data_IF_662420211021
#
_entry.id   IF_662420211021
#
_cell.length_a   1.000
_cell.length_b   1.000
_cell.length_c   1.000
_cell.angle_alpha   90.00
_cell.angle_beta   90.00
_cell.angle_gamma   90.00
#
_symmetry.space_group_name_H-M   'P 1'
#
loop_
_entity.id
_entity.type
_entity.pdbx_description
1 polymer ?
#
# COMPACT_ATOMS: atom_id res chain seq x y z
N UNK A 1 25.30 -4.27 20.23
CA UNK A 1 25.97 -4.28 19.34
C UNK A 1 26.77 -2.60 19.37
N UNK A 2 26.40 -1.31 19.39
CA UNK A 2 26.64 -0.34 19.01
C UNK A 2 26.89 0.21 20.05
N UNK A 3 27.31 0.05 21.44
CA UNK A 3 28.19 0.84 22.33
C UNK A 3 29.37 0.57 23.02
N UNK A 4 30.15 -0.22 22.57
CA UNK A 4 31.40 -0.76 22.75
C UNK A 4 32.49 0.11 21.38
N UNK A 5 31.89 0.33 20.35
CA UNK A 5 32.84 0.72 18.98
C UNK A 5 32.59 2.13 18.84
N UNK A 6 31.88 2.66 20.12
CA UNK A 6 32.08 4.49 19.84
C UNK A 6 33.48 4.60 20.11
N UNK A 7 34.16 5.53 19.37
CA UNK A 7 35.08 6.55 19.66
C UNK A 7 35.31 7.22 20.72
N UNK A 8 34.23 8.33 21.25
CA UNK A 8 34.06 8.76 22.29
C UNK A 8 32.89 8.26 22.97
N UNK A 9 33.90 7.80 24.67
CA UNK A 9 32.97 7.36 25.55
C UNK A 9 32.35 7.94 26.78
N UNK A 10 32.08 9.32 26.42
CA UNK A 10 31.24 10.39 27.28
C UNK A 10 29.46 9.89 27.33
N UNK A 11 29.40 9.80 28.43
CA UNK A 11 27.90 9.01 28.70
C UNK A 11 26.81 9.89 27.64
N UNK A 12 27.20 11.41 27.98
CA UNK A 12 26.19 12.25 26.95
C UNK A 12 26.57 13.18 25.82
N UNK A 13 27.24 12.49 24.59
CA UNK A 13 27.49 13.11 23.15
C UNK A 13 26.56 13.10 22.74
N UNK A 14 26.04 14.10 22.06
CA UNK A 14 24.83 14.46 21.71
C UNK A 14 25.02 13.92 19.79
N UNK A 15 26.43 13.53 19.87
CA UNK A 15 26.70 13.00 18.74
C UNK A 15 27.23 11.77 18.00
N UNK A 16 27.39 10.75 18.50
CA UNK A 16 28.46 9.64 18.62
C UNK A 16 28.79 9.29 17.23
N UNK A 17 30.35 9.29 17.48
CA UNK A 17 31.22 9.05 16.06
C UNK A 17 31.81 7.49 16.08
N UNK A 18 31.72 7.29 15.46
CA UNK A 18 31.68 5.94 15.31
C UNK A 18 32.94 5.20 13.70
N UNK A 19 34.08 4.21 14.01
CA UNK A 19 34.61 3.74 13.32
C UNK A 19 34.39 3.31 12.01
N UNK A 20 33.61 2.03 11.97
CA UNK A 20 33.26 1.24 10.41
C UNK A 20 31.87 2.14 10.05
N UNK A 21 31.22 2.60 10.25
CA UNK A 21 30.09 3.50 10.21
C UNK A 21 29.72 4.75 9.34
N UNK A 22 30.73 5.52 9.68
CA UNK A 22 30.84 6.50 10.06
C UNK A 22 31.90 7.58 9.06
N UNK A 23 32.97 6.86 8.83
CA UNK A 23 34.40 6.86 8.73
C UNK A 23 35.11 7.90 9.95
N UNK A 24 35.05 7.62 11.02
CA UNK A 24 34.96 8.54 12.24
C UNK A 24 34.51 9.56 12.01
N UNK A 25 33.45 10.03 11.75
CA UNK A 25 32.36 11.05 11.44
C UNK A 25 32.84 11.72 10.25
N UNK A 26 33.78 11.67 9.07
CA UNK A 26 33.64 12.15 8.04
C UNK A 26 32.62 11.76 6.93
N UNK A 27 32.03 10.93 7.38
CA UNK A 27 30.36 10.72 6.52
C UNK A 27 29.54 10.67 7.28
N UNK A 28 28.91 11.94 7.53
CA UNK A 28 27.61 12.62 7.74
C UNK A 28 26.34 11.38 7.18
N UNK A 29 26.27 10.53 7.61
CA UNK A 29 24.95 9.92 7.29
C UNK A 29 23.89 10.55 7.41
N UNK A 30 23.23 10.65 6.15
CA UNK A 30 22.26 11.48 6.33
C UNK A 30 20.68 11.37 6.61
N UNK A 31 20.47 10.10 7.44
CA UNK A 31 19.29 9.54 8.09
C UNK A 31 18.97 10.09 9.26
N UNK A 32 18.58 11.20 8.65
CA UNK A 32 17.95 12.15 9.80
C UNK A 32 16.80 11.19 11.00
N UNK A 33 16.78 11.25 12.03
CA UNK A 33 15.86 10.87 12.61
C UNK A 33 14.12 11.23 12.67
N UNK A 34 14.46 12.70 11.71
CA UNK A 34 13.08 13.17 11.88
C UNK A 34 12.33 12.29 10.25
N UNK A 35 13.54 12.24 9.73
CA UNK A 35 12.78 11.94 8.27
C UNK A 35 12.46 10.24 8.40
N UNK A 36 13.14 9.26 9.60
CA UNK A 36 12.80 8.49 9.77
C UNK A 36 10.93 8.27 10.54
N UNK A 37 10.95 8.96 11.20
CA UNK A 37 9.62 9.05 11.82
C UNK A 37 8.32 10.07 10.89
N UNK A 38 8.66 10.43 9.86
CA UNK A 38 7.87 11.42 9.36
C UNK A 38 8.27 10.86 8.00
N UNK A 39 8.34 9.58 7.68
CA UNK A 39 8.56 9.05 5.80
C UNK A 39 7.13 9.36 5.21
N UNK A 40 5.95 8.68 5.90
CA UNK A 40 4.81 9.18 5.33
C UNK A 40 4.35 10.61 4.91
N UNK A 41 3.97 11.09 6.03
CA UNK A 41 4.29 12.45 5.57
C UNK A 41 5.54 13.19 4.54
N UNK A 42 6.50 12.74 4.76
CA UNK A 42 7.32 13.44 3.30
C UNK A 42 7.25 12.45 1.79
N UNK A 43 6.31 10.47 1.96
CA UNK A 43 6.09 10.69 0.71
C UNK A 43 4.54 10.99 0.34
N UNK A 44 4.07 11.39 1.14
CA UNK A 44 2.26 12.12 0.19
C UNK A 44 3.29 13.71 -0.39
N UNK A 45 3.74 13.97 0.16
CA UNK A 45 4.28 15.51 -0.53
C UNK A 45 4.92 15.21 -1.93
N UNK A 46 5.42 14.56 -1.70
CA UNK A 46 5.89 13.19 -3.02
C UNK A 46 5.21 12.75 -4.20
N UNK A 47 4.33 12.13 -3.55
CA UNK A 47 3.22 11.39 -4.57
C UNK A 47 2.37 12.32 -5.70
N UNK A 48 2.34 11.36 -6.71
CA UNK A 48 1.73 11.86 -8.01
C UNK A 48 0.26 12.05 -7.89
N UNK A 49 -0.27 10.66 -7.08
CA UNK A 49 -1.78 10.64 -7.14
C UNK A 49 -2.55 10.54 -5.17
N UNK A 50 -3.60 11.31 -5.12
CA UNK A 50 -4.27 11.31 -3.90
C UNK A 50 -4.59 9.47 -3.85
N UNK A 51 -4.50 9.22 -2.64
CA UNK A 51 -5.31 8.66 -2.13
C UNK A 51 -6.43 8.74 -1.29
N UNK A 52 -7.28 7.77 -2.29
CA UNK A 52 -8.89 7.69 -1.80
C UNK A 52 -9.07 6.70 -1.02
N UNK A 53 -10.23 7.43 0.23
CA UNK A 53 -10.49 5.92 1.43
C UNK A 53 -10.83 7.07 2.64
N UNK A 54 -11.30 6.81 3.70
CA UNK A 54 -11.39 7.86 5.31
C UNK A 54 -10.18 6.97 5.98
N UNK A 55 -8.90 7.89 6.10
CA UNK A 55 -8.26 7.60 6.77
C UNK A 55 -8.88 7.44 8.11
N UNK A 56 -8.73 6.21 9.06
CA UNK A 56 -9.75 6.87 10.03
C UNK A 56 -8.16 7.33 11.07
N UNK A 57 -8.10 8.48 11.76
CA UNK A 57 -7.21 9.53 12.33
C UNK A 57 -7.85 9.94 13.82
N UNK A 58 -9.34 9.84 14.09
CA UNK A 58 -9.99 10.12 15.00
C UNK A 58 -10.22 9.33 16.29
N UNK A 59 -9.81 7.73 15.86
CA UNK A 59 -9.90 6.72 17.07
C UNK A 59 -8.91 7.19 18.42
N UNK A 60 -9.57 7.40 19.39
CA UNK A 60 -9.24 7.72 20.70
C UNK A 60 -8.17 6.50 20.64
N UNK A 61 -6.59 7.31 20.97
CA UNK A 61 -5.82 6.19 21.39
C UNK A 61 -5.80 5.39 22.91
N UNK A 62 -6.33 3.96 22.45
CA UNK A 62 -6.38 2.82 23.09
C UNK A 62 -4.85 2.58 24.02
N UNK A 63 -5.21 1.84 24.54
CA UNK A 63 -4.28 0.90 24.87
C UNK A 63 -3.44 0.03 24.14
N UNK A 64 -3.66 0.21 22.91
CA UNK A 64 -3.30 -1.12 22.15
C UNK A 64 -2.27 -0.15 21.25
N UNK A 65 -1.16 -1.04 20.12
CA UNK A 65 -0.69 -0.86 18.89
C UNK A 65 -1.30 0.44 18.41
N UNK A 66 -0.14 1.37 17.71
CA UNK A 66 -0.54 2.28 16.99
C UNK A 66 -0.91 1.99 15.58
N UNK A 67 -2.38 2.06 15.05
CA UNK A 67 -2.58 1.09 13.57
C UNK A 67 -2.57 2.01 12.20
N UNK A 68 -1.97 1.47 11.41
CA UNK A 68 -3.13 2.62 10.48
C UNK A 68 -4.23 1.47 9.78
N UNK A 69 -5.62 2.27 9.69
CA UNK A 69 -6.68 2.01 9.66
C UNK A 69 -7.18 2.84 8.16
N UNK A 70 -8.07 1.71 7.81
CA UNK A 70 -8.48 2.80 6.27
C UNK A 70 -9.87 2.59 6.59
N UNK A 71 -10.79 3.19 6.42
CA UNK A 71 -12.45 2.81 5.75
C UNK A 71 -13.01 3.00 4.66
N UNK A 72 -13.85 2.66 4.14
CA UNK A 72 -14.27 2.95 2.75
C UNK A 72 -13.47 2.31 1.90
N UNK A 73 -13.88 2.28 0.03
CA UNK A 73 -13.24 2.34 -0.75
C UNK A 73 -11.60 3.14 -0.97
N UNK A 74 -10.77 2.25 -1.14
CA UNK A 74 -9.65 2.96 -1.68
C UNK A 74 -9.31 2.44 -2.99
N UNK A 75 -9.09 4.09 -3.54
CA UNK A 75 -8.83 4.21 -5.00
C UNK A 75 -7.69 5.38 -4.99
N UNK A 76 -6.74 5.44 -5.83
CA UNK A 76 -5.79 6.25 -6.47
C UNK A 76 -6.39 6.97 -7.55
N UNK A 77 -6.81 8.15 -6.97
CA UNK A 77 -6.86 9.63 -8.22
C UNK A 77 -5.63 10.49 -8.72
N UNK A 78 -5.81 10.52 -9.46
CA UNK A 78 -4.88 11.75 -10.53
C UNK A 78 -5.83 12.67 -10.74
N UNK A 79 -4.75 13.84 -10.62
CA UNK A 79 -5.42 15.47 -11.04
C UNK A 79 -5.15 14.83 -13.02
N UNK A 80 -6.80 14.96 -13.36
CA UNK A 80 -6.77 14.80 -14.78
C UNK A 80 -6.52 16.33 -15.61
N UNK A 81 -6.37 17.25 -14.71
CA UNK A 81 -6.11 18.70 -15.49
C UNK A 81 -4.73 18.74 -14.95
N UNK A 82 -3.55 18.92 -15.97
CA UNK A 82 -2.18 19.50 -15.22
C UNK A 82 -1.98 20.99 -14.75
N UNK A 83 -2.99 21.73 -15.58
CA UNK A 83 -2.93 23.37 -15.00
C UNK A 83 -3.96 23.62 -14.00
N UNK A 84 -3.59 24.24 -13.09
CA UNK A 84 -4.28 25.13 -11.82
C UNK A 84 -5.59 25.54 -12.03
N UNK A 85 -7.06 24.95 -11.33
CA UNK A 85 -7.89 25.90 -11.26
C UNK A 85 -8.21 27.10 -10.99
N UNK A 86 -8.16 28.16 -11.46
CA UNK A 86 -8.13 29.53 -10.90
C UNK A 86 -8.35 29.76 -9.72
N UNK A 87 -7.22 30.19 -8.84
CA UNK A 87 -7.31 30.71 -7.25
C UNK A 87 -7.08 28.96 -6.02
N UNK A 88 -7.05 28.18 -6.68
CA UNK A 88 -6.34 27.19 -6.18
C UNK A 88 -5.23 26.78 -5.77
N UNK A 89 -4.66 25.83 -4.97
CA UNK A 89 -2.98 25.34 -4.87
C UNK A 89 -2.55 24.21 -5.03
N UNK A 90 -1.67 24.09 -5.98
CA UNK A 90 -1.41 22.54 -6.67
C UNK A 90 -1.08 21.41 -5.87
N UNK A 91 -1.67 20.36 -6.01
CA UNK A 91 -1.41 19.31 -5.23
C UNK A 91 -0.86 18.01 -5.95
N UNK A 92 -0.51 17.04 -5.02
CA UNK A 92 0.17 15.96 -5.72
C UNK A 92 0.76 16.26 -7.09
N UNK A 93 0.57 15.29 -8.22
CA UNK A 93 1.29 15.61 -9.39
C UNK A 93 1.57 17.10 -10.23
N UNK A 94 0.58 17.60 -9.72
CA UNK A 94 1.09 19.11 -9.74
C UNK A 94 1.94 19.92 -9.78
N UNK A 95 2.38 19.42 -8.01
CA UNK A 95 3.29 20.01 -7.60
C UNK A 95 5.04 19.91 -8.58
N UNK A 96 5.00 18.87 -9.90
CA UNK A 96 5.97 18.69 -10.77
C UNK A 96 6.21 19.14 -11.58
N UNK A 97 5.03 19.80 -11.82
CA UNK A 97 4.43 21.60 -12.95
C UNK A 97 4.42 22.64 -12.64
N UNK A 98 3.52 22.79 -11.80
CA UNK A 98 3.12 23.81 -11.73
C UNK A 98 3.95 24.68 -10.53
N UNK A 99 4.78 25.84 -10.50
CA UNK A 99 5.11 26.22 -9.38
C UNK A 99 6.49 26.45 -9.08
N UNK A 100 7.28 25.63 -9.86
CA UNK A 100 8.41 25.41 -9.45
C UNK A 100 9.54 25.47 -8.69
N UNK A 101 9.50 26.95 -8.93
CA UNK A 101 10.61 27.99 -8.50
C UNK A 101 10.31 28.00 -6.68
N UNK A 102 9.10 27.85 -6.48
CA UNK A 102 8.32 27.72 -4.77
C UNK A 102 8.15 26.49 -4.43
N UNK A 103 8.86 25.17 -5.33
CA UNK A 103 8.51 23.95 -5.03
C UNK A 103 8.24 23.46 -3.24
N UNK A 104 9.82 23.98 -2.98
CA UNK A 104 10.25 23.49 -1.84
C UNK A 104 9.18 24.00 -0.60
N UNK A 105 8.93 25.40 -0.45
CA UNK A 105 7.57 25.96 0.06
C UNK A 105 6.46 25.35 0.40
N UNK A 106 5.70 25.33 -1.20
CA UNK A 106 4.65 24.91 -1.53
C UNK A 106 4.69 23.11 -0.86
N UNK A 107 5.43 22.33 -1.07
CA UNK A 107 5.75 21.14 -0.43
C UNK A 107 5.67 21.13 1.20
N UNK A 108 6.81 22.27 1.55
CA UNK A 108 6.55 22.14 2.98
C UNK A 108 5.47 22.47 3.73
N UNK A 109 3.90 23.42 2.97
CA UNK A 109 2.65 24.04 3.38
C UNK A 109 1.76 23.10 3.00
N UNK A 110 1.79 22.26 2.25
CA UNK A 110 1.31 21.13 1.51
C UNK A 110 0.05 20.27 2.72
N UNK A 111 0.67 20.24 3.67
CA UNK A 111 0.23 19.42 4.83
C UNK A 111 -0.54 20.61 6.13
N UNK A 112 -0.25 21.51 6.42
CA UNK A 112 -0.45 22.73 7.47
C UNK A 112 -1.95 22.95 6.71
N UNK A 113 -2.55 23.08 5.52
CA UNK A 113 -3.96 23.79 5.01
C UNK A 113 -4.86 22.99 4.87
N UNK A 114 -5.30 22.07 5.88
CA UNK A 114 -6.19 20.93 5.88
C UNK A 114 -7.65 21.65 6.54
N UNK A 115 -8.64 21.35 6.32
CA UNK A 115 -10.33 22.15 7.12
C UNK A 115 -10.20 21.68 8.32
N UNK A 116 -9.00 20.91 9.06
CA UNK A 116 -8.90 21.08 10.94
C UNK A 116 -8.02 21.34 11.29
N UNK A 117 -7.70 22.33 11.99
CA UNK A 117 -6.60 22.88 12.65
C UNK A 117 -6.31 21.96 13.60
N UNK A 118 -5.33 20.82 12.96
CA UNK A 118 -4.21 19.86 13.83
C UNK A 118 -3.08 21.16 14.53
N UNK A 119 -3.38 21.01 15.86
CA UNK A 119 -2.37 21.86 16.30
C UNK A 119 -0.81 21.27 15.99
N UNK A 120 0.01 21.13 14.87
CA UNK A 120 1.09 20.87 14.62
C UNK A 120 2.00 21.34 15.46
N UNK A 121 2.97 20.63 16.29
CA UNK A 121 4.28 21.01 17.09
C UNK A 121 5.26 21.43 15.85
N UNK A 122 5.67 22.54 16.53
CA UNK A 122 6.68 23.76 15.96
C UNK A 122 7.56 21.90 15.46
N UNK A 123 8.14 21.06 16.05
CA UNK A 123 8.77 19.77 15.57
C UNK A 123 8.54 18.90 14.77
N UNK A 124 7.06 19.53 14.61
CA UNK A 124 6.38 18.14 13.34
C UNK A 124 6.40 18.72 12.11
N UNK A 125 6.70 19.64 11.65
CA UNK A 125 6.80 20.42 9.69
C UNK A 125 7.79 19.78 9.89
N UNK A 126 7.74 19.40 7.96
CA UNK A 126 8.25 18.84 7.56
C UNK A 126 9.61 20.23 7.05
N UNK A 127 10.79 19.28 7.27
CA UNK A 127 11.98 20.00 6.83
C UNK A 127 12.31 20.58 5.28
N UNK A 128 12.95 21.61 5.23
CA UNK A 128 12.43 21.50 3.63
C UNK A 128 13.84 21.33 3.65
N UNK A 129 15.52 21.19 4.21
CA UNK A 129 16.98 20.52 3.57
C UNK A 129 15.83 19.03 3.37
N UNK A 130 15.53 18.17 3.72
CA UNK A 130 15.19 16.79 3.51
C UNK A 130 14.57 16.99 2.46
N UNK A 131 13.13 17.95 1.70
CA UNK A 131 13.02 17.85 1.02
C UNK A 131 13.44 18.35 -0.15
N UNK A 132 14.28 19.23 -0.27
CA UNK A 132 15.14 19.57 -1.36
C UNK A 132 16.14 18.20 -1.70
N UNK A 133 16.67 17.36 -0.79
CA UNK A 133 17.84 16.43 -0.73
C UNK A 133 16.63 15.11 -1.69
N UNK A 134 15.32 14.72 -1.00
CA UNK A 134 14.86 14.32 -1.40
C UNK A 134 14.37 14.35 -3.43
N UNK A 135 13.90 15.61 -3.24
CA UNK A 135 13.88 16.13 -4.61
C UNK A 135 14.62 15.59 -5.86
N UNK A 136 15.90 16.55 -5.67
CA UNK A 136 17.05 16.38 -6.29
C UNK A 136 17.42 14.73 -6.18
N UNK A 137 17.44 13.79 -5.64
CA UNK A 137 17.50 12.70 -5.78
C UNK A 137 16.10 12.01 -6.90
N UNK A 138 15.17 12.19 -6.42
CA UNK A 138 14.05 11.45 -7.52
C UNK A 138 14.01 12.28 -8.53
N UNK A 139 14.45 13.60 -8.64
CA UNK A 139 14.88 14.13 -9.98
C UNK A 139 15.61 13.32 -10.99
N UNK A 140 16.55 13.44 -10.47
CA UNK A 140 17.77 12.43 -11.04
C UNK A 140 17.77 10.63 -11.84
N UNK A 141 16.58 10.03 -10.53
CA UNK A 141 16.34 8.75 -10.63
C UNK A 141 15.34 8.15 -11.23
N UNK A 142 14.11 8.95 -10.92
CA UNK A 142 12.92 8.79 -11.00
C UNK A 142 12.22 8.74 -12.24
N UNK A 143 11.77 7.84 -13.10
CA UNK A 143 11.45 8.08 -14.55
C UNK A 143 10.21 8.40 -14.62
N UNK A 144 9.28 8.59 -13.46
CA UNK A 144 7.74 9.34 -13.35
C UNK A 144 8.12 10.86 -13.48
N UNK A 145 9.07 11.21 -12.61
CA UNK A 145 9.25 12.51 -12.67
C UNK A 145 9.64 13.22 -13.55
N UNK A 146 11.19 12.66 -14.07
CA UNK A 146 11.42 13.27 -15.48
C UNK A 146 10.61 13.17 -16.23
N UNK A 147 9.57 12.11 -16.63
CA UNK A 147 8.52 12.68 -17.79
C UNK A 147 7.52 14.03 -17.22
N UNK A 148 7.04 13.71 -15.75
CA UNK A 148 6.56 15.07 -15.59
C UNK A 148 7.33 16.55 -15.66
N UNK A 149 8.44 16.53 -15.62
CA UNK A 149 9.38 17.92 -15.59
C UNK A 149 9.18 17.76 -17.24
N UNK A 150 9.52 16.40 -17.96
CA UNK A 150 9.35 16.95 -19.57
C UNK A 150 8.22 17.31 -19.81
N UNK A 151 7.04 17.00 -19.47
CA UNK A 151 5.89 17.70 -19.80
C UNK A 151 5.84 18.92 -19.10
N UNK A 152 5.99 19.79 -18.09
CA UNK A 152 6.36 20.83 -17.73
C UNK A 152 7.10 21.87 -18.72
N UNK A 153 8.02 21.26 -19.51
CA UNK A 153 8.71 22.53 -19.91
C UNK A 153 8.27 22.61 -21.88
N UNK A 154 7.80 21.60 -21.64
CA UNK A 154 6.59 21.48 -22.83
C UNK A 154 5.48 22.45 -22.73
N UNK A 155 4.54 22.72 -21.79
CA UNK A 155 3.55 23.53 -21.53
C UNK A 155 4.16 25.04 -21.59
N UNK A 156 5.13 25.14 -21.02
CA UNK A 156 5.75 26.41 -20.82
C UNK A 156 6.40 26.70 -22.45
N UNK A 157 6.70 26.35 -23.13
CA UNK A 157 7.18 26.06 -24.45
C UNK A 157 5.97 26.81 -25.78
N UNK A 158 5.55 25.74 -25.30
CA UNK A 158 4.10 26.14 -26.23
C UNK A 158 2.63 26.06 -26.08
N UNK A 159 1.97 27.07 -25.09
CA UNK A 159 1.49 27.25 -24.47
C UNK A 159 -0.84 26.79 -25.68
N UNK A 160 -0.28 27.15 -26.41
CA UNK A 160 -1.53 26.68 -27.38
C UNK A 160 -1.63 25.57 -27.72
N UNK A 161 -0.57 24.43 -27.88
CA UNK A 161 -0.85 23.30 -28.22
C UNK A 161 -1.44 22.11 -27.30
N UNK A 162 -2.72 21.32 -27.36
CA UNK A 162 -2.49 20.89 -26.46
C UNK A 162 -2.03 19.20 -26.74
N UNK A 163 -1.27 19.07 -25.42
CA UNK A 163 -0.27 17.52 -25.36
C UNK A 163 -1.10 17.06 -24.31
N UNK A 164 -1.03 15.60 -24.58
CA UNK A 164 -1.38 14.69 -23.89
C UNK A 164 -0.12 13.80 -23.55
N UNK A 165 -0.31 13.63 -21.99
CA UNK A 165 1.04 12.94 -21.30
C UNK A 165 0.54 11.63 -21.14
N UNK A 166 0.78 10.34 -21.49
CA UNK A 166 -0.16 9.03 -21.33
C UNK A 166 1.22 8.02 -20.48
N UNK A 167 0.67 8.08 -19.51
CA UNK A 167 1.40 6.42 -18.59
C UNK A 167 0.85 4.83 -19.31
N UNK A 168 1.92 4.76 -19.63
CA UNK A 168 1.61 3.22 -20.72
C UNK A 168 1.17 1.85 -19.68
N UNK A 169 0.31 0.96 -19.51
CA UNK A 169 0.01 0.68 -18.65
C UNK A 169 0.65 -1.32 -19.33
N UNK A 170 0.91 -1.62 -20.18
CA UNK A 170 1.22 -2.63 -20.93
C UNK A 170 3.01 -2.21 -20.89
N UNK A 171 3.73 -2.96 -20.46
CA UNK A 171 5.16 -3.50 -20.70
C UNK A 171 5.58 -4.31 -21.42
N UNK A 172 6.17 -4.56 -22.78
CA UNK A 172 6.92 -4.97 -23.50
C UNK A 172 8.46 -5.66 -22.64
N UNK A 173 8.52 -5.51 -21.97
CA UNK A 173 9.72 -6.30 -21.14
C UNK A 173 9.08 -6.70 -19.99
N UNK A 174 9.60 -7.47 -19.34
CA UNK A 174 9.43 -8.14 -18.19
C UNK A 174 10.52 -7.50 -16.93
N UNK A 175 9.67 -6.93 -15.86
CA UNK A 175 9.97 -5.64 -15.06
C UNK A 175 10.78 -6.88 -14.06
N UNK A 176 10.84 -7.92 -13.91
CA UNK A 176 11.58 -8.61 -12.80
C UNK A 176 12.82 -9.19 -13.63
N UNK A 177 12.93 -8.93 -14.91
CA UNK A 177 14.95 -8.73 -15.31
C UNK A 177 15.04 -7.40 -14.34
N UNK A 178 16.23 -7.50 -14.48
CA UNK A 178 17.20 -6.63 -13.81
C UNK A 178 17.35 -4.80 -14.52
N UNK A 179 16.43 -4.90 -14.94
CA UNK A 179 16.12 -3.46 -16.07
C UNK A 179 15.64 -2.95 -15.24
N UNK A 180 16.04 -1.37 -15.08
CA UNK A 180 15.21 -0.51 -14.42
C UNK A 180 14.47 -0.03 -15.30
N UNK A 181 13.24 0.62 -15.01
CA UNK A 181 12.43 1.16 -16.69
C UNK A 181 12.76 2.26 -16.64
N UNK A 182 13.01 2.84 -17.62
CA UNK A 182 13.19 3.76 -18.69
C UNK A 182 12.16 4.83 -18.71
N UNK A 183 12.22 6.07 -18.49
CA UNK A 183 11.36 6.92 -18.88
C UNK A 183 10.42 7.12 -20.24
N UNK A 184 11.29 6.55 -21.15
CA UNK A 184 10.23 6.02 -22.52
C UNK A 184 9.50 5.27 -22.59
N UNK A 185 9.61 4.19 -21.65
CA UNK A 185 8.55 2.74 -21.73
C UNK A 185 7.67 3.30 -20.32
N UNK A 186 8.28 3.85 -20.03
CA UNK A 186 6.86 4.61 -18.87
C UNK A 186 5.60 5.54 -19.07
N UNK A 187 6.00 6.29 -19.92
CA UNK A 187 5.45 7.58 -20.18
C UNK A 187 6.01 8.23 -21.15
N UNK A 188 4.94 8.45 -22.63
CA UNK A 188 5.03 9.32 -23.77
C UNK A 188 4.58 10.29 -24.09
N UNK A 189 4.64 11.65 -24.53
CA UNK A 189 3.93 12.60 -24.50
C UNK A 189 3.83 12.54 -26.16
N UNK A 190 2.30 12.54 -26.56
CA UNK A 190 1.78 12.86 -27.61
C UNK A 190 1.42 14.49 -28.09
N UNK A 191 1.65 14.76 -28.94
CA UNK A 191 1.00 15.75 -29.80
C UNK A 191 -0.43 15.50 -30.38
N UNK A 192 -1.13 16.12 -30.47
CA UNK A 192 -2.69 16.72 -31.25
C UNK A 192 -3.46 15.31 -31.29
N UNK A 193 -4.97 15.55 -31.64
CA UNK A 193 -5.85 14.73 -31.42
C UNK A 193 -6.15 13.19 -31.45
N UNK A 194 -6.73 12.89 -30.22
CA UNK A 194 -6.78 11.32 -30.00
C UNK A 194 -7.84 10.06 -31.06
N UNK A 195 -6.18 8.77 -31.53
CA UNK A 195 -6.60 7.90 -32.04
C UNK A 195 -7.59 7.35 -30.78
N UNK A 196 -8.47 6.13 -31.62
CA UNK A 196 -8.97 5.21 -31.18
C UNK A 196 -8.43 3.70 -30.07
N UNK A 197 -7.28 3.97 -30.71
CA UNK A 197 -6.63 2.54 -30.29
C UNK A 197 -5.71 2.62 -29.34
N UNK A 198 -6.38 3.42 -28.34
CA UNK A 198 -5.31 3.17 -26.37
C UNK A 198 -6.30 2.32 -26.18
N UNK A 199 -4.89 1.61 -25.26
CA UNK A 199 -5.40 0.53 -24.86
C UNK A 199 -5.94 1.11 -23.48
N UNK A 200 -7.12 0.69 -22.97
CA UNK A 200 -8.42 0.95 -22.08
C UNK A 200 -7.96 1.33 -20.44
N UNK A 201 -6.57 0.92 -20.19
CA UNK A 201 -5.89 0.87 -19.37
C UNK A 201 -4.96 1.74 -18.86
N UNK A 202 -4.56 3.04 -19.62
CA UNK A 202 -3.52 3.82 -19.75
C UNK A 202 -4.32 5.03 -19.10
N UNK A 203 -3.15 5.81 -18.56
CA UNK A 203 -3.34 6.93 -17.85
C UNK A 203 -3.13 7.99 -18.78
N UNK A 204 -3.58 8.34 -18.85
CA UNK A 204 -3.90 10.30 -19.82
C UNK A 204 -4.30 11.17 -19.04
N UNK A 205 -3.06 12.40 -19.17
CA UNK A 205 -3.18 13.56 -18.56
C UNK A 205 -3.24 14.62 -19.60
N UNK A 206 -4.14 15.40 -19.05
CA UNK A 206 -4.63 16.66 -19.93
C UNK A 206 -4.49 17.58 -19.48
N UNK A 207 -3.89 18.87 -20.45
CA UNK A 207 -4.01 20.49 -19.68
C UNK A 207 -5.06 20.93 -19.19
N UNK A 208 -6.70 20.99 -19.34
CA UNK A 208 -7.64 21.46 -19.46
C UNK A 208 -8.94 20.29 -18.96
N UNK A 209 -8.86 19.10 -18.19
CA UNK A 209 -10.10 18.18 -18.22
C UNK A 209 -11.03 18.47 -16.70
N UNK A 210 -10.52 19.46 -16.03
CA UNK A 210 -10.96 19.81 -14.63
C UNK A 210 -11.89 18.64 -14.24
N UNK A 211 -11.20 16.75 -14.20
CA UNK A 211 -11.87 16.16 -13.70
C UNK A 211 -10.90 15.23 -12.97
N UNK A 212 -11.05 14.36 -12.22
CA UNK A 212 -9.87 13.51 -11.32
C UNK A 212 -10.22 11.91 -11.47
N UNK A 213 -9.36 11.43 -12.68
CA UNK A 213 -8.82 10.24 -13.30
C UNK A 213 -8.52 9.21 -11.86
N UNK A 214 -9.40 8.23 -12.05
CA UNK A 214 -9.10 7.22 -11.09
C UNK A 214 -8.55 6.18 -11.68
N UNK A 215 -7.74 5.86 -11.23
CA UNK A 215 -6.42 4.97 -11.77
C UNK A 215 -6.62 3.54 -11.45
N UNK A 216 -6.67 2.75 -12.24
CA UNK A 216 -7.27 1.17 -12.23
C UNK A 216 -6.20 0.77 -11.23
N UNK A 217 -6.70 -0.17 -10.23
CA UNK A 217 -6.14 -0.94 -9.54
C UNK A 217 -4.50 -2.04 -9.46
N UNK A 218 -5.05 -2.22 -11.10
CA UNK A 218 -4.23 -3.27 -11.79
C UNK A 218 -3.65 -2.74 -12.96
N UNK A 219 -3.30 -1.04 -12.60
CA UNK A 219 -2.09 -0.53 -13.31
C UNK A 219 -0.54 -0.83 -12.39
N UNK A 220 0.19 -1.18 -13.73
CA UNK A 220 1.77 -1.03 -13.47
C UNK A 220 2.35 -0.29 -12.48
N UNK A 221 1.73 1.03 -12.98
CA UNK A 221 2.48 2.12 -12.06
C UNK A 221 1.49 2.06 -11.09
N UNK A 222 0.12 1.91 -10.30
CA UNK A 222 -0.42 1.98 -9.38
C UNK A 222 0.13 2.53 -8.52
N UNK A 223 1.08 1.68 -7.67
CA UNK A 223 1.80 1.84 -6.48
C UNK A 223 3.07 2.94 -6.47
N UNK A 224 3.33 2.96 -7.61
CA UNK A 224 4.68 3.35 -7.90
C UNK A 224 4.34 5.23 -7.70
N UNK A 225 2.96 5.67 -8.19
CA UNK A 225 2.98 6.91 -8.76
C UNK A 225 2.07 6.89 -6.83
N UNK A 226 2.13 6.30 -5.93
CA UNK A 226 1.44 7.17 -5.02
C UNK A 226 2.50 6.39 -4.23
N UNK A 227 3.59 5.82 -3.94
CA UNK A 227 4.46 5.50 -3.06
C UNK A 227 6.40 5.81 -3.90
N UNK A 228 6.36 7.43 -4.23
CA UNK A 228 7.77 7.49 -4.91
C UNK A 228 9.16 7.32 -4.13
N UNK A 229 8.55 7.87 -2.78
CA UNK A 229 9.73 7.04 -1.61
C UNK A 229 9.94 5.45 -1.26
N UNK A 230 9.15 4.50 -1.87
CA UNK A 230 9.53 2.69 -1.90
C UNK A 230 9.71 3.10 -3.30
N UNK A 231 9.07 3.71 -4.51
CA UNK A 231 9.47 3.21 -5.71
C UNK A 231 10.59 4.07 -6.52
N UNK A 232 11.70 4.24 -5.14
CA UNK A 232 12.64 5.38 -5.83
C UNK A 232 12.52 5.74 -7.64
N UNK A 233 12.93 4.59 -8.12
CA UNK A 233 13.48 4.16 -9.59
C UNK A 233 11.70 3.31 -10.39
N UNK A 234 10.62 3.99 -9.63
CA UNK A 234 9.71 3.63 -10.43
C UNK A 234 9.15 2.43 -10.86
N UNK A 235 9.31 1.56 -10.06
CA UNK A 235 9.63 0.12 -10.40
C UNK A 235 7.80 -0.27 -10.34
N UNK A 236 7.79 -0.80 -11.20
CA UNK A 236 6.07 -1.73 -11.31
C UNK A 236 6.09 -2.40 -10.55
N UNK A 237 4.47 -2.36 -9.92
CA UNK A 237 4.16 -3.05 -9.08
C UNK A 237 3.22 -4.47 -9.57
N UNK A 238 1.97 -4.61 -9.49
CA UNK A 238 1.02 -5.72 -9.85
C UNK A 238 0.63 -5.14 -10.82
N UNK A 239 0.39 -5.92 -11.80
CA UNK A 239 0.01 -6.45 -12.81
C UNK A 239 -0.96 -7.66 -13.71
N UNK A 240 -1.24 -8.06 -14.53
CA UNK A 240 -1.66 -9.17 -14.77
C UNK A 240 -1.05 -9.65 -15.97
N UNK A 241 -0.71 -11.19 -16.32
CA UNK A 241 0.19 -11.61 -17.15
C UNK A 241 1.64 -12.19 -16.46
N UNK A 242 1.90 -11.46 -15.17
CA UNK A 242 2.87 -11.74 -14.43
C UNK A 242 3.20 -13.54 -14.58
N UNK A 243 4.04 -14.09 -15.25
CA UNK A 243 4.39 -15.67 -14.97
C UNK A 243 5.20 -16.00 -14.37
N UNK A 244 4.57 -16.71 -13.51
CA UNK A 244 5.33 -17.32 -12.38
C UNK A 244 6.46 -18.29 -12.66
N UNK A 245 7.31 -17.95 -12.45
CA UNK A 245 9.17 -18.25 -12.55
C UNK A 245 8.72 -19.58 -12.11
N UNK A 246 8.47 -20.94 -13.08
CA UNK A 246 8.65 -21.97 -12.85
C UNK A 246 10.08 -22.86 -12.36
N UNK A 247 9.94 -22.76 -10.91
CA UNK A 247 10.75 -23.98 -10.57
C UNK A 247 9.84 -24.80 -9.05
N UNK A 248 10.66 -25.78 -9.62
CA UNK A 248 9.43 -26.91 -8.56
C UNK A 248 9.84 -27.23 -6.86
N UNK A 249 11.08 -26.51 -6.56
CA UNK A 249 11.20 -25.27 -5.64
C UNK A 249 9.85 -24.35 -5.17
N UNK A 250 9.61 -24.01 -5.68
CA UNK A 250 9.05 -22.19 -5.67
C UNK A 250 7.24 -22.89 -6.01
N UNK A 251 6.90 -24.19 -5.86
CA UNK A 251 5.53 -24.57 -5.65
C UNK A 251 5.18 -25.17 -3.93
N UNK A 252 6.14 -24.85 -3.01
CA UNK A 252 5.70 -24.54 -1.97
C UNK A 252 6.15 -23.62 -0.79
N UNK A 253 7.47 -22.71 -1.66
CA UNK A 253 7.26 -21.40 -1.22
C UNK A 253 6.51 -20.35 -1.47
N UNK A 254 5.33 -20.05 -1.09
CA UNK A 254 4.51 -18.69 -1.33
C UNK A 254 5.46 -17.57 -0.44
N UNK A 255 5.70 -17.12 -1.64
CA UNK A 255 6.81 -15.91 -1.43
C UNK A 255 6.23 -14.93 -0.48
N UNK A 256 6.53 -14.92 0.46
CA UNK A 256 6.34 -14.05 1.56
C UNK A 256 7.54 -12.64 1.44
N UNK A 257 6.75 -11.50 2.14
CA UNK A 257 7.82 -10.60 1.85
C UNK A 257 9.10 -10.92 3.06
N UNK A 258 10.12 -11.19 2.10
CA UNK A 258 11.14 -12.01 2.84
C UNK A 258 12.10 -11.27 2.72
N UNK A 259 12.83 -10.94 3.69
CA UNK A 259 14.09 -9.96 4.14
C UNK A 259 15.05 -10.92 3.54
N UNK A 260 16.07 -10.66 2.61
CA UNK A 260 17.03 -11.39 1.85
C UNK A 260 18.00 -10.90 2.58
N UNK A 261 19.51 -11.99 2.60
CA UNK A 261 20.20 -11.06 3.79
C UNK A 261 21.39 -10.15 2.96
N UNK A 262 21.37 -9.79 1.86
CA UNK A 262 21.91 -9.21 0.58
C UNK A 262 21.15 -8.16 -0.29
N UNK A 263 20.20 -8.12 0.41
CA UNK A 263 19.17 -7.17 -0.64
C UNK A 263 18.76 -5.52 0.38
N UNK A 264 18.96 -4.34 -0.48
CA UNK A 264 18.30 -3.45 0.36
C UNK A 264 17.04 -3.76 0.93
N UNK A 265 16.85 -2.86 2.46
CA UNK A 265 15.92 -3.69 3.54
C UNK A 265 15.17 -2.10 3.13
N UNK A 266 14.73 -1.39 2.19
CA UNK A 266 14.16 0.61 2.24
C UNK A 266 13.05 -0.04 2.14
N UNK A 267 11.60 -0.94 1.73
CA UNK A 267 10.43 -1.20 2.21
C UNK A 267 10.32 -1.89 3.78
N UNK A 268 11.03 -2.80 4.23
CA UNK A 268 10.93 -3.10 5.42
C UNK A 268 11.52 -2.01 6.47
N UNK A 269 12.23 -1.01 6.33
CA UNK A 269 12.68 0.17 7.33
C UNK A 269 11.40 1.20 7.30
N UNK A 270 10.37 1.08 6.20
CA UNK A 270 9.70 2.00 5.94
C UNK A 270 8.58 2.44 7.17
N UNK A 271 8.67 1.92 8.15
CA UNK A 271 8.00 1.92 9.60
C UNK A 271 6.16 2.44 9.34
N UNK A 272 5.44 3.26 9.52
CA UNK A 272 4.19 3.43 8.98
C UNK A 272 3.50 3.62 7.66
N UNK A 273 4.66 4.14 6.59
CA UNK A 273 4.64 3.68 5.51
C UNK A 273 4.46 2.75 4.98
N UNK A 274 5.51 1.41 5.11
CA UNK A 274 5.05 0.59 5.30
C UNK A 274 3.64 -0.38 5.31
N UNK A 275 3.34 -0.03 6.52
CA UNK A 275 1.58 -0.39 6.89
C UNK A 275 0.83 0.14 5.97
N UNK A 276 0.86 1.12 5.75
CA UNK A 276 0.17 1.97 4.92
C UNK A 276 0.14 0.88 3.55
N UNK A 277 0.89 1.10 2.84
CA UNK A 277 1.85 -0.02 1.52
C UNK A 277 1.03 -1.20 2.10
N UNK A 278 1.42 -1.97 2.83
CA UNK A 278 0.15 -3.28 3.12
C UNK A 278 -0.65 -3.33 2.93
N UNK A 279 -1.49 -2.60 3.74
CA UNK A 279 -3.12 -2.20 3.55
C UNK A 279 -3.52 -1.87 2.53
N UNK A 280 -2.96 -0.53 1.34
CA UNK A 280 -3.33 -0.12 0.04
C UNK A 280 -3.11 -1.32 -0.81
N UNK A 281 -2.24 -2.64 -0.15
CA UNK A 281 -1.72 -3.69 -1.43
C UNK A 281 -3.19 -4.61 -1.39
N UNK A 282 -2.89 -4.80 -0.25
CA UNK A 282 -4.05 -5.61 0.54
C UNK A 282 -5.59 -5.38 -0.17
N UNK A 283 -5.83 -4.01 0.30
CA UNK A 283 -7.39 -3.72 -0.69
C UNK A 283 -6.83 -3.48 -2.22
N UNK A 284 -6.51 -3.54 -3.01
CA UNK A 284 -6.41 -3.65 -4.50
C UNK A 284 -6.39 -5.14 -4.88
N UNK A 285 -5.83 -6.21 -4.28
CA UNK A 285 -6.04 -7.18 -4.09
C UNK A 285 -7.89 -8.13 -3.80
N UNK A 286 -7.97 -7.55 -3.13
CA UNK A 286 -9.53 -7.56 -2.68
C UNK A 286 -10.41 -6.65 -3.21
N UNK A 287 -10.43 -5.60 -3.82
CA UNK A 287 -11.20 -4.51 -5.10
C UNK A 287 -10.79 -5.65 -6.04
N UNK A 288 -9.84 -6.23 -6.76
CA UNK A 288 -9.46 -6.89 -7.85
C UNK A 288 -10.36 -8.46 -7.79
N UNK A 289 -10.45 -8.86 -6.70
CA UNK A 289 -11.30 -10.08 -6.58
C UNK A 289 -12.85 -10.03 -6.64
N UNK A 290 -13.26 -8.97 -5.99
CA UNK A 290 -14.75 -8.61 -5.82
C UNK A 290 -14.98 -8.18 -7.46
N UNK A 291 -13.95 -7.00 -7.95
CA UNK A 291 -14.10 -6.86 -9.35
C UNK A 291 -14.25 -8.33 -10.34
N UNK A 292 -13.89 -9.35 -9.98
CA UNK A 292 -13.68 -10.89 -10.92
C UNK A 292 -15.04 -10.91 -10.71
N UNK A 293 -15.34 -11.42 -9.36
CA UNK A 293 -16.71 -12.23 -8.81
C UNK A 293 -17.94 -10.76 -9.48
N UNK A 294 -17.91 -9.69 -9.72
CA UNK A 294 -18.79 -8.55 -10.13
C UNK A 294 -18.77 -9.04 -11.84
N UNK A 295 -18.06 -9.39 -12.46
CA UNK A 295 -17.91 -9.29 -13.89
C UNK A 295 -18.16 -10.51 -14.08
N UNK A 296 -18.30 -11.62 -13.56
CA UNK A 296 -18.38 -13.31 -13.66
C UNK A 296 -19.84 -13.90 -13.39
N UNK A 297 -20.44 -12.73 -12.58
CA UNK A 297 -21.86 -13.24 -12.23
C UNK A 297 -22.69 -14.32 -12.92
N UNK A 298 -22.88 -14.12 -14.27
CA UNK A 298 -23.53 -15.12 -15.23
C UNK A 298 -22.77 -16.86 -15.38
N UNK A 299 -21.76 -16.60 -15.25
CA UNK A 299 -21.18 -17.94 -14.72
C UNK A 299 -20.85 -18.22 -13.13
N UNK A 300 -21.31 -17.75 -12.47
CA UNK A 300 -21.25 -17.89 -10.90
C UNK A 300 -22.54 -18.52 -10.57
N UNK A 301 -23.83 -17.88 -11.42
CA UNK A 301 -24.74 -17.77 -11.05
C UNK A 301 -25.52 -19.50 -11.28
N UNK A 302 -24.86 -20.78 -11.37
CA UNK A 302 -25.27 -22.33 -10.81
C UNK A 302 -26.24 -22.36 -9.64
N UNK A 303 -26.19 -21.83 -8.22
CA UNK A 303 -26.79 -22.18 -7.43
C UNK A 303 -27.92 -21.22 -6.56
N UNK A 304 -28.04 -20.16 -7.26
CA UNK A 304 -29.37 -19.44 -7.05
C UNK A 304 -30.84 -19.40 -7.58
N UNK A 305 -31.09 -20.49 -8.63
CA UNK A 305 -32.03 -20.43 -8.92
C UNK A 305 -33.32 -20.90 -7.75
N UNK A 306 -32.98 -21.90 -6.79
CA UNK A 306 -33.64 -22.12 -5.71
C UNK A 306 -34.28 -21.05 -4.75
N UNK A 307 -33.47 -19.83 -4.74
CA UNK A 307 -33.62 -18.84 -3.76
C UNK A 307 -34.78 -17.70 -4.59
N UNK A 308 -34.88 -17.86 -5.81
CA UNK A 308 -35.40 -16.65 -6.48
C UNK A 308 -36.72 -17.21 -6.61
N UNK A 309 -36.94 -18.81 -7.36
CA UNK A 309 -37.98 -19.42 -7.18
C UNK A 309 -38.83 -19.44 -5.72
N UNK A 310 -38.30 -19.56 -5.05
CA UNK A 310 -38.91 -19.60 -3.81
C UNK A 310 -39.31 -18.27 -2.67
N UNK A 311 -38.67 -17.14 -3.50
CA UNK A 311 -39.17 -16.10 -3.46
C UNK A 311 -40.60 -15.24 -4.09
N UNK A 312 -40.69 -15.61 -5.50
CA UNK A 312 -41.53 -15.72 -6.52
C UNK A 312 -42.65 -17.08 -6.00
N UNK A 313 -42.39 -17.55 -5.01
CA UNK A 313 -43.64 -18.58 -4.52
C UNK A 313 -43.58 -18.14 -3.22
N UNK A 314 -43.50 -17.41 -2.93
CA UNK A 314 -43.59 -16.45 -1.84
C UNK A 314 -44.42 -15.22 -2.21
N UNK A 315 -44.94 -14.94 -2.99
CA UNK A 315 -46.07 -14.11 -3.42
C UNK A 315 -45.13 -12.45 -2.99
N UNK A 316 -44.34 -11.93 -2.74
CA UNK A 316 -43.55 -10.85 -2.82
C UNK A 316 -43.10 -9.86 -4.05
N UNK A 317 -44.38 -9.07 -4.45
CA UNK A 317 -44.33 -8.24 -5.79
C UNK A 317 -43.53 -7.08 -5.13
N UNK A 318 -42.82 -6.97 -4.16
CA UNK A 318 -42.11 -5.21 -4.04
C UNK A 318 -40.53 -5.87 -4.21
N UNK A 319 -40.02 -5.71 -5.14
CA UNK A 319 -38.63 -6.28 -5.56
C UNK A 319 -37.49 -5.17 -5.05
N UNK A 320 -38.22 -4.27 -4.97
CA UNK A 320 -37.13 -2.38 -4.82
C UNK A 320 -36.48 -2.89 -3.31
N UNK A 321 -36.39 -3.65 -2.33
CA UNK A 321 -35.96 -4.20 -1.56
C UNK A 321 -34.82 -5.25 -1.90
N UNK A 322 -35.27 -6.51 -2.98
CA UNK A 322 -34.60 -7.33 -3.58
C UNK A 322 -33.20 -6.87 -4.48
N UNK A 323 -32.92 -5.86 -4.94
CA UNK A 323 -31.76 -5.52 -5.51
C UNK A 323 -30.22 -5.58 -4.92
N UNK A 324 -29.86 -6.52 -4.71
CA UNK A 324 -28.29 -6.12 -4.38
C UNK A 324 -27.98 -6.79 -5.55
N UNK A 325 -27.47 -5.41 -7.07
CA UNK A 325 -26.78 -5.94 -8.20
C UNK A 325 -25.95 -7.14 -7.92
N UNK A 326 -25.23 -7.35 -7.01
CA UNK A 326 -24.02 -7.99 -7.03
C UNK A 326 -24.26 -9.54 -5.40
N UNK A 327 -24.14 -10.60 -5.65
CA UNK A 327 -24.47 -11.34 -4.48
C UNK A 327 -23.04 -11.71 -4.38
N UNK A 328 -22.30 -11.91 -3.05
CA UNK A 328 -20.88 -12.90 -2.88
C UNK A 328 -21.10 -14.36 -2.90
N UNK A 329 -20.67 -15.23 -3.20
CA UNK A 329 -20.36 -16.24 -2.79
C UNK A 329 -19.90 -17.01 -1.45
N UNK A 330 -20.28 -17.65 -0.87
CA UNK A 330 -19.88 -18.09 0.32
C UNK A 330 -18.30 -18.45 0.30
N UNK A 331 -17.45 -18.71 -0.71
CA UNK A 331 -15.60 -18.77 -0.95
C UNK A 331 -15.44 -17.62 -0.51
N UNK A 332 -16.29 -16.10 -0.97
CA UNK A 332 -15.44 -14.60 -0.21
C UNK A 332 -15.62 -14.92 1.28
N UNK A 333 -14.60 -14.67 1.78
CA UNK A 333 -14.39 -15.03 3.41
C UNK A 333 -14.70 -13.42 3.48
N UNK A 334 -15.73 -13.45 4.51
CA UNK A 334 -16.37 -11.88 5.09
C UNK A 334 -17.70 -11.78 4.64
N UNK A 335 -17.96 -12.56 3.55
CA UNK A 335 -19.32 -12.47 2.78
C UNK A 335 -20.79 -12.75 3.87
N UNK A 336 -21.69 -12.35 3.56
CA UNK A 336 -23.14 -12.98 4.70
C UNK A 336 -22.90 -14.19 4.20
N UNK A 337 -22.48 -14.82 3.17
CA UNK A 337 -23.00 -16.42 2.76
C UNK A 337 -21.91 -17.37 3.41
N UNK A 338 -20.73 -16.48 3.39
CA UNK A 338 -19.27 -17.52 4.32
C UNK A 338 -19.69 -17.71 5.98
N UNK A 339 -20.56 -16.21 6.18
CA UNK A 339 -20.99 -16.34 7.88
C UNK A 339 -21.81 -17.45 8.28
N UNK A 340 -22.91 -16.80 6.92
CA UNK A 340 -23.85 -18.36 7.60
C UNK A 340 -23.62 -19.93 7.31
N UNK A 341 -22.67 -19.96 6.08
CA UNK A 341 -21.60 -21.39 6.22
C UNK A 341 -20.98 -21.95 7.23
N UNK A 342 -20.43 -20.72 8.03
CA UNK A 342 -19.67 -21.14 9.37
C UNK A 342 -20.83 -21.32 10.18
N UNK A 343 -21.69 -20.86 10.12
CA UNK A 343 -22.56 -21.13 11.48
C UNK A 343 -23.34 -22.22 11.16
N UNK A 344 -23.70 -22.65 10.02
CA UNK A 344 -24.42 -24.26 10.02
C UNK A 344 -23.13 -25.23 9.85
N UNK A 345 -22.09 -25.40 9.24
CA UNK A 345 -20.94 -25.92 9.93
C UNK A 345 -20.80 -26.18 11.36
N UNK A 346 -20.49 -25.17 12.01
CA UNK A 346 -20.59 -25.39 13.41
C UNK A 346 -21.96 -25.98 14.17
N UNK A 347 -22.77 -25.51 13.78
CA UNK A 347 -24.48 -26.85 14.10
C UNK A 347 -23.93 -27.67 13.47
N UNK A 348 -23.60 -28.32 12.29
CA UNK A 348 -23.61 -29.20 12.17
C UNK A 348 -22.31 -30.37 12.86
N UNK A 349 -21.40 -29.61 13.03
CA UNK A 349 -20.31 -30.46 13.69
C UNK A 349 -20.75 -30.01 15.75
N UNK A 350 -21.61 -29.54 16.17
CA UNK A 350 -22.14 -29.65 17.22
C UNK A 350 -22.95 -30.73 17.28
N UNK A 351 -23.78 -31.23 16.56
CA UNK A 351 -25.09 -32.12 16.35
C UNK A 351 -24.74 -33.26 16.63
N UNK A 352 -23.00 -33.25 15.38
CA UNK A 352 -22.32 -34.62 15.57
C UNK A 352 -21.58 -35.46 16.57
N UNK A 353 -20.32 -34.09 17.16
CA UNK A 353 -19.46 -34.24 18.38
C UNK A 353 -20.30 -33.93 19.24
N UNK A 354 -21.16 -33.14 19.62
CA UNK A 354 -21.88 -32.47 20.70
C UNK A 354 -21.26 -31.07 20.84
N UNK A 355 -21.84 -30.87 21.78
CA UNK A 355 -21.37 -29.13 22.60
C UNK A 355 -19.86 -29.38 23.09
N UNK A 356 -19.20 -27.89 22.26
CA UNK A 356 -17.91 -27.61 22.81
C UNK A 356 -17.61 -27.77 24.51
N UNK A 357 -16.68 -28.77 25.05
CA UNK A 357 -16.26 -28.57 26.40
C UNK A 357 -15.36 -26.94 26.71
N UNK A 358 -14.47 -26.70 26.03
CA UNK A 358 -13.32 -25.88 25.94
C UNK A 358 -13.75 -24.58 25.12
N UNK A 359 -13.26 -23.59 25.79
CA UNK A 359 -13.20 -22.20 24.54
C UNK A 359 -12.17 -21.56 24.79
N UNK A 360 -11.13 -21.74 24.25
CA UNK A 360 -9.87 -21.82 24.25
C UNK A 360 -9.32 -20.09 23.06
N UNK A 361 -9.31 -18.85 23.99
CA UNK A 361 -8.60 -18.08 23.51
C UNK A 361 -7.39 -17.53 23.33
N UNK A 362 -6.43 -17.63 21.98
CA UNK A 362 -5.16 -17.43 22.06
C UNK A 362 -4.68 -15.95 21.63
N UNK A 363 -4.20 -15.33 22.53
CA UNK A 363 -3.97 -14.12 22.02
C UNK A 363 -2.64 -13.46 21.09
N UNK A 364 -2.07 -12.74 20.49
CA UNK A 364 -1.32 -12.46 19.82
C UNK A 364 -0.12 -11.71 20.94
N UNK A 365 1.04 -11.24 21.57
CA UNK A 365 2.02 -11.04 22.15
C UNK A 365 3.06 -10.03 21.68
N UNK A 366 2.93 -8.87 21.63
CA UNK A 366 4.12 -7.89 20.91
C UNK A 366 5.17 -8.23 21.61
N UNK A 367 5.28 -8.61 22.90
CA UNK A 367 6.36 -8.72 23.27
C UNK A 367 7.26 -9.92 23.89
N UNK A 368 6.93 -11.29 23.04
CA UNK A 368 7.21 -12.60 22.51
C UNK A 368 8.72 -12.30 22.41
N UNK A 369 9.70 -12.37 22.54
CA UNK A 369 11.32 -12.88 22.65
C UNK A 369 11.42 -12.66 21.07
N UNK A 370 11.45 -13.57 20.68
CA UNK A 370 11.31 -13.67 18.95
C UNK A 370 10.94 -12.36 18.02
N UNK A 371 9.85 -11.68 18.65
CA UNK A 371 9.61 -10.12 18.22
C UNK A 371 10.40 -9.39 18.59
N UNK A 372 10.55 -9.42 19.48
CA UNK A 372 11.46 -8.18 20.68
C UNK A 372 13.24 -8.58 20.03
N UNK A 373 13.45 -9.16 19.67
CA UNK A 373 14.90 -10.05 19.49
C UNK A 373 15.25 -9.29 17.99
N UNK A 374 13.64 -9.29 16.89
CA UNK A 374 14.25 -9.39 15.70
C UNK A 374 13.70 -8.03 15.30
N UNK A 375 13.24 -6.98 16.37
CA UNK A 375 12.72 -5.87 16.05
C UNK A 375 13.94 -4.77 16.76
N UNK A 376 14.67 -5.62 18.27
CA UNK A 376 15.53 -4.40 18.43
C UNK A 376 16.84 -4.63 17.96
N UNK A 377 17.06 -5.19 17.11
CA UNK A 377 18.41 -5.73 15.94
C UNK A 377 18.47 -4.45 14.80
N UNK A 378 17.04 -4.04 14.41
CA UNK A 378 16.55 -3.17 13.53
C UNK A 378 16.20 -1.71 13.67
N UNK A 379 16.45 -1.35 14.94
CA UNK A 379 15.34 -0.32 15.75
C UNK A 379 14.58 0.29 15.37
N UNK A 380 13.48 -0.89 14.99
CA UNK A 380 11.69 -0.29 14.48
C UNK A 380 11.17 -1.00 15.97
N UNK A 381 9.89 -0.48 15.85
CA UNK A 381 9.03 -1.50 16.93
C UNK A 381 8.44 -2.59 16.46
N UNK A 382 7.54 -2.93 17.21
CA UNK A 382 6.54 -4.14 17.29
C UNK A 382 5.68 -3.93 15.80
N UNK A 383 5.09 -2.72 15.96
CA UNK A 383 3.79 -2.21 15.09
C UNK A 383 4.36 -1.97 14.13
N UNK A 384 5.49 -1.65 13.89
CA UNK A 384 6.36 -1.09 12.37
C UNK A 384 6.53 -2.96 11.22
N UNK A 385 6.30 -3.42 12.28
CA UNK A 385 6.23 -5.18 11.27
C UNK A 385 5.36 -6.00 11.71
N UNK A 386 4.21 -5.48 11.55
CA UNK A 386 2.91 -6.36 11.19
C UNK A 386 3.12 -7.53 10.97
N UNK A 387 4.20 -8.04 9.78
CA UNK A 387 3.60 -9.31 9.14
C UNK A 387 4.46 -9.86 9.81
N UNK A 388 5.54 -10.05 10.83
CA UNK A 388 6.63 -10.78 11.44
C UNK A 388 5.83 -11.09 12.97
N UNK A 389 4.78 -9.85 13.05
CA UNK A 389 3.84 -10.96 14.17
C UNK A 389 2.89 -12.02 14.09
N UNK A 390 2.31 -11.36 12.61
CA UNK A 390 1.39 -12.27 11.83
C UNK A 390 1.69 -13.72 11.83
N UNK A 391 3.11 -13.82 11.48
CA UNK A 391 4.02 -14.80 11.40
C UNK A 391 4.42 -15.36 12.64
N UNK A 392 4.82 -14.95 13.62
CA UNK A 392 5.36 -15.36 14.97
C UNK A 392 3.55 -16.18 15.66
N UNK A 393 3.00 -15.28 15.42
CA UNK A 393 1.67 -15.47 16.18
C UNK A 393 0.88 -17.07 15.36
N UNK A 394 1.50 -17.20 13.52
CA UNK A 394 0.74 -18.53 13.35
C UNK A 394 1.18 -19.58 13.57
N UNK A 395 2.98 -19.42 14.03
CA UNK A 395 3.50 -20.53 14.11
C UNK A 395 3.34 -20.81 15.69
N UNK A 396 3.27 -20.19 16.40
CA UNK A 396 2.78 -20.80 17.67
C UNK A 396 1.54 -21.28 18.14
N UNK A 397 0.14 -20.74 17.45
CA UNK A 397 -0.88 -21.27 17.52
C UNK A 397 -1.12 -23.04 16.23
N UNK A 398 0.25 -22.68 15.25
CA UNK A 398 0.11 -24.30 14.98
C UNK A 398 1.36 -24.71 15.65
N UNK A 399 1.62 -24.50 16.94
CA UNK A 399 2.39 -25.47 17.72
C UNK A 399 1.32 -25.54 18.81
N UNK A 400 0.62 -24.74 19.25
CA UNK A 400 -0.70 -24.91 20.41
C UNK A 400 -1.54 -26.00 19.54
N UNK A 401 -1.55 -26.28 18.41
CA UNK A 401 -2.89 -27.11 17.90
C UNK A 401 -2.21 -28.04 17.52
N UNK A 402 -0.48 -28.64 17.19
CA UNK A 402 -0.13 -30.28 17.31
C UNK A 402 0.16 -30.08 18.74
N UNK A 403 0.43 -29.75 19.59
CA UNK A 403 -0.05 -29.89 20.97
C UNK A 403 -1.57 -30.40 21.66
N UNK A 404 -2.23 -30.04 21.37
CA UNK A 404 -3.65 -30.36 21.49
C UNK A 404 -3.92 -31.69 20.99
N UNK A 405 -4.18 -31.68 19.31
CA UNK A 405 -4.35 -32.81 18.75
C UNK A 405 -3.03 -33.63 17.81
N UNK A 406 -2.07 -33.71 18.14
CA UNK A 406 -1.28 -35.19 17.90
C UNK A 406 -0.75 -35.57 19.43
N UNK A 407 -0.43 -34.48 20.39
CA UNK A 407 0.39 -34.91 21.69
C UNK A 407 -0.63 -35.81 22.49
N UNK A 408 -2.03 -35.75 22.78
CA UNK A 408 -2.82 -36.46 23.50
C UNK A 408 -3.15 -35.65 24.46
N UNK A 409 -2.65 -34.12 25.13
CA UNK A 409 -2.92 -34.08 26.04
C UNK A 409 -4.07 -33.44 27.09
N UNK A 410 -5.51 -34.39 26.13
CA UNK A 410 -7.01 -34.54 26.41
C UNK A 410 -6.92 -35.81 26.63
N UNK A 411 -6.31 -36.71 26.12
CA UNK A 411 -6.16 -37.97 26.00
C UNK A 411 -6.40 -38.81 24.36
N UNK A 412 -7.36 -39.56 24.01
CA UNK A 412 -7.09 -40.35 22.82
C UNK A 412 -8.52 -39.98 21.57
N UNK A 413 -9.66 -39.49 22.46
CA UNK A 413 -10.61 -39.43 22.25
C UNK A 413 -11.19 -37.98 21.79
N UNK A 414 -10.35 -37.34 21.90
CA UNK A 414 -10.90 -35.89 21.50
C UNK A 414 -10.39 -35.42 20.33
N UNK A 415 -11.96 -35.37 19.09
CA UNK A 415 -11.78 -34.54 17.61
C UNK A 415 -11.72 -33.36 17.66
#
# INVERSE_FOLDING_TARGET
>A
MWYGERLNKRRNAKNPTFSLCCMQGQVKLPLSRHFQRHIRPYNMVFSFTSLGGRVERSLKKGRGPDMFQLEGENYHLLGAGITRPEGSEPKFGQLYIVDTENEVENRANCLSLGKRPFQVKKNDHLRKDIIETLMKMLNEINPYVKKFRSARDRFNTDPENSFHMRIVSERLKDGRTYNTPTASEVAALIPRDFSLDMDKRDIVLQKNSGKLLRINEIHASYLALQYPLLFTYGEDGFRLGIKKGATEKTKKNRRSLISRKNESHSLLHSRRLFQQFVVDAFTTIESNRLRYLKLNQPSLRSNSYDSIKESENAGKVDMNGQGTEFTLPASFVGSPRYMKNCYLDAMAICKHFGFPDFFITFTCNPKWPEITRYVKARKLKAEDRSDIICRIFKIKLDSLMDTLTKKKYFGRDTV
#
